data_IF_947219073342
#
_entry.id   IF_947219073342
#
_cell.length_a   1.000
_cell.length_b   1.000
_cell.length_c   1.000
_cell.angle_alpha   90.00
_cell.angle_beta   90.00
_cell.angle_gamma   90.00
#
_symmetry.space_group_name_H-M   'P 1'
#
loop_
_entity.id
_entity.type
_entity.pdbx_description
1 polymer ?
#
# COMPACT_ATOMS: atom_id res chain seq x y z
N UNK A 1 34.89 30.41 -14.69
CA UNK A 1 33.65 29.58 -14.98
C UNK A 1 32.97 29.21 -13.57
N UNK A 2 31.76 29.63 -13.67
CA UNK A 2 30.67 30.17 -12.83
C UNK A 2 30.52 28.77 -11.88
N UNK A 3 30.58 28.60 -10.71
CA UNK A 3 30.49 27.27 -10.06
C UNK A 3 29.34 27.11 -9.56
N UNK A 4 28.82 27.71 -9.72
CA UNK A 4 27.14 28.23 -8.89
C UNK A 4 26.12 27.88 -9.64
N UNK A 5 26.08 27.30 -10.95
CA UNK A 5 24.93 26.97 -11.30
C UNK A 5 24.33 25.18 -10.73
N UNK A 6 23.58 25.15 -9.74
CA UNK A 6 22.54 24.13 -8.97
C UNK A 6 22.74 23.01 -10.17
N UNK A 7 21.99 23.08 -11.33
CA UNK A 7 22.23 21.21 -12.10
C UNK A 7 23.98 21.42 -12.25
N UNK A 8 24.86 21.45 -12.54
CA UNK A 8 26.38 21.61 -12.52
C UNK A 8 26.47 20.70 -11.03
N UNK A 9 26.41 21.72 -10.04
CA UNK A 9 26.84 20.84 -8.69
C UNK A 9 26.07 19.77 -8.67
N UNK A 10 24.74 19.13 -8.81
CA UNK A 10 24.38 18.08 -8.86
C UNK A 10 24.93 17.13 -9.46
N UNK A 11 25.24 17.43 -10.91
CA UNK A 11 25.54 16.24 -11.86
C UNK A 11 27.13 15.82 -11.03
N UNK A 12 27.91 16.45 -10.91
CA UNK A 12 29.21 16.51 -9.93
C UNK A 12 28.79 15.71 -8.80
N UNK A 13 28.15 16.06 -7.73
CA UNK A 13 27.70 14.55 -7.13
C UNK A 13 26.84 13.49 -7.52
N UNK A 14 26.70 13.26 -8.18
CA UNK A 14 25.98 12.21 -8.67
C UNK A 14 27.40 11.47 -9.53
N UNK A 15 28.47 11.97 -10.37
CA UNK A 15 29.44 11.25 -10.62
C UNK A 15 30.62 11.39 -9.32
N UNK A 16 30.51 11.23 -8.69
CA UNK A 16 31.32 11.00 -7.09
C UNK A 16 30.64 10.10 -6.37
N UNK A 17 29.34 10.37 -6.56
CA UNK A 17 28.72 9.23 -5.60
C UNK A 17 28.70 7.75 -6.77
N UNK A 18 28.27 7.24 -8.01
CA UNK A 18 28.86 6.49 -8.87
C UNK A 18 30.25 5.87 -8.81
N UNK A 19 31.04 6.75 -8.33
CA UNK A 19 32.48 6.58 -8.26
C UNK A 19 32.69 5.85 -7.23
N UNK A 20 32.10 6.48 -5.86
CA UNK A 20 32.35 5.25 -4.64
C UNK A 20 31.18 4.68 -4.54
N UNK A 21 30.78 3.94 -5.18
CA UNK A 21 29.58 2.76 -5.36
C UNK A 21 29.87 1.79 -6.09
N UNK A 22 31.33 2.21 -6.76
CA UNK A 22 31.39 1.32 -8.20
C UNK A 22 32.01 0.07 -7.61
N UNK A 23 31.58 -0.91 -8.09
CA UNK A 23 31.11 -2.57 -7.15
C UNK A 23 31.10 -2.57 -5.91
N UNK A 24 30.39 -1.53 -5.33
CA UNK A 24 29.93 -1.88 -3.95
C UNK A 24 28.74 -3.05 -4.28
N UNK A 25 28.52 -4.58 -3.82
CA UNK A 25 27.09 -4.72 -3.29
C UNK A 25 25.76 -4.21 -3.27
N UNK A 26 24.65 -5.24 -3.18
CA UNK A 26 23.46 -4.74 -2.88
C UNK A 26 23.48 -5.00 -1.02
N UNK A 27 23.36 -4.03 0.30
CA UNK A 27 22.91 -4.22 1.29
C UNK A 27 22.05 -5.05 1.69
N UNK A 28 22.26 -5.76 2.59
CA UNK A 28 20.95 -7.08 2.86
C UNK A 28 19.54 -6.16 3.30
N UNK A 29 19.52 -4.91 3.52
CA UNK A 29 18.17 -4.33 3.28
C UNK A 29 17.85 -4.76 2.35
N UNK A 30 18.61 -3.47 1.27
CA UNK A 30 17.87 -3.29 -0.12
C UNK A 30 17.58 -4.92 -0.93
N UNK A 31 18.61 -6.15 -0.69
CA UNK A 31 18.27 -7.49 -0.92
C UNK A 31 16.79 -8.08 -0.32
N UNK A 32 16.38 -7.89 1.16
CA UNK A 32 15.08 -8.22 1.61
C UNK A 32 13.82 -7.16 0.72
N UNK A 33 14.22 -6.12 1.21
CA UNK A 33 13.38 -5.00 0.19
C UNK A 33 13.22 -5.23 -0.90
N UNK A 34 13.76 -5.59 -2.26
CA UNK A 34 13.62 -6.01 -3.45
C UNK A 34 12.99 -7.32 -3.25
N UNK A 35 13.74 -8.07 -2.51
CA UNK A 35 13.00 -9.71 -2.35
C UNK A 35 11.25 -9.58 -2.34
N UNK A 36 10.89 -8.46 -0.87
CA UNK A 36 9.78 -8.65 -0.61
C UNK A 36 8.59 -7.87 -1.78
N UNK A 37 8.97 -7.05 -2.59
CA UNK A 37 8.46 -6.29 -3.53
C UNK A 37 8.13 -6.96 -4.85
N UNK A 38 9.40 -8.17 -5.19
CA UNK A 38 9.43 -8.83 -6.13
C UNK A 38 7.67 -9.65 -5.76
N UNK A 39 8.01 -10.24 -4.36
CA UNK A 39 6.45 -11.10 -3.84
C UNK A 39 5.20 -10.32 -4.34
N UNK A 40 5.51 -8.91 -3.51
CA UNK A 40 4.30 -8.66 -3.49
C UNK A 40 3.50 -8.01 -5.15
N UNK A 41 4.41 -7.50 -5.86
CA UNK A 41 4.58 -7.25 -7.20
C UNK A 41 3.64 -8.58 -8.25
N UNK A 42 4.58 -9.76 -8.10
CA UNK A 42 3.85 -10.74 -8.67
C UNK A 42 2.77 -11.34 -8.62
N UNK A 43 2.17 -10.88 -6.84
CA UNK A 43 1.15 -11.12 -6.16
C UNK A 43 0.22 -10.21 -7.26
N UNK A 44 0.29 -8.83 -6.77
CA UNK A 44 -0.65 -8.03 -7.54
C UNK A 44 -0.82 -8.36 -9.40
N UNK A 45 0.19 -8.78 -9.70
CA UNK A 45 0.01 -8.99 -11.10
C UNK A 45 -1.11 -10.29 -11.81
N UNK A 46 -1.06 -10.97 -10.20
CA UNK A 46 -1.91 -12.17 -10.70
C UNK A 46 -3.46 -11.70 -9.80
N UNK A 47 -3.63 -10.82 -9.37
CA UNK A 47 -4.72 -9.78 -8.88
C UNK A 47 -5.39 -9.52 -9.67
N UNK A 48 -4.70 -8.58 -10.46
CA UNK A 48 -5.19 -7.44 -11.61
C UNK A 48 -5.42 -8.12 -12.76
N UNK A 49 -5.40 -9.45 -13.17
CA UNK A 49 -5.40 -10.61 -14.14
C UNK A 49 -6.40 -10.47 -14.25
N UNK A 50 -6.96 -11.63 -12.95
CA UNK A 50 -8.46 -11.96 -12.51
C UNK A 50 -9.23 -10.58 -12.75
N UNK A 51 -8.83 -9.27 -12.06
CA UNK A 51 -10.44 -8.20 -11.92
C UNK A 51 -10.44 -7.79 -13.26
N UNK A 52 -9.30 -7.67 -14.15
CA UNK A 52 -9.49 -7.10 -15.63
C UNK A 52 -10.32 -8.28 -16.48
N UNK A 53 -10.19 -9.41 -15.91
CA UNK A 53 -11.31 -10.43 -16.34
C UNK A 53 -12.81 -10.19 -16.44
N UNK A 54 -13.04 -9.88 -15.12
CA UNK A 54 -14.41 -9.68 -14.43
C UNK A 54 -14.79 -8.34 -13.87
N UNK A 55 -14.02 -7.24 -14.20
CA UNK A 55 -14.78 -6.12 -13.84
C UNK A 55 -15.42 -5.71 -15.04
N UNK A 56 -16.75 -4.48 -15.13
CA UNK A 56 -17.84 -4.61 -15.56
C UNK A 56 -17.22 -3.28 -15.96
N UNK A 57 -17.61 -2.22 -15.08
CA UNK A 57 -17.21 -0.52 -15.36
C UNK A 57 -16.40 -0.23 -15.89
N UNK A 58 -16.26 0.69 -17.29
CA UNK A 58 -15.10 0.96 -17.95
C UNK A 58 -13.81 1.56 -16.92
N UNK A 59 -14.45 2.65 -16.08
CA UNK A 59 -13.58 3.96 -15.97
C UNK A 59 -12.47 3.12 -14.77
N UNK A 60 -13.35 1.70 -14.15
CA UNK A 60 -12.22 0.60 -13.00
C UNK A 60 -11.78 0.33 -13.64
N UNK A 61 -11.74 0.00 -14.89
CA UNK A 61 -10.93 -1.35 -15.99
C UNK A 61 -9.50 -0.56 -16.34
N UNK A 62 -9.52 0.83 -16.57
CA UNK A 62 -9.17 1.74 -16.89
C UNK A 62 -8.11 1.98 -15.78
N UNK A 63 -8.63 2.34 -14.70
CA UNK A 63 -7.38 2.17 -13.63
C UNK A 63 -7.38 1.11 -12.91
N UNK A 64 -7.70 -0.61 -13.16
CA UNK A 64 -6.53 -1.33 -12.86
C UNK A 64 -5.37 -1.27 -14.35
N UNK A 65 -5.96 -1.23 -15.16
CA UNK A 65 -5.11 -1.35 -16.39
C UNK A 65 -3.80 -0.47 -15.42
N UNK A 66 -4.15 0.69 -15.46
CA UNK A 66 -2.99 1.80 -15.01
C UNK A 66 -2.12 1.37 -14.10
N UNK A 67 -2.87 0.51 -13.32
CA UNK A 67 -2.45 0.26 -12.09
C UNK A 67 -1.46 -1.23 -12.27
N UNK A 68 -1.89 -2.35 -12.74
CA UNK A 68 -1.61 -3.35 -13.75
C UNK A 68 0.55 -2.95 -14.25
N UNK A 69 -0.07 -1.88 -15.03
CA UNK A 69 1.31 -1.55 -15.92
C UNK A 69 2.29 -1.26 -14.90
N UNK A 70 2.08 -0.71 -13.84
CA UNK A 70 2.84 0.05 -12.83
C UNK A 70 3.86 -1.15 -12.03
N UNK A 71 2.76 -2.21 -11.87
CA UNK A 71 3.39 -3.59 -11.31
C UNK A 71 3.95 -4.05 -12.05
N UNK A 72 3.88 -4.72 -13.50
CA UNK A 72 4.37 -4.84 -14.12
C UNK A 72 6.16 -3.75 -14.65
N UNK A 73 5.72 -2.37 -14.87
CA UNK A 73 7.16 -1.59 -14.45
C UNK A 73 7.79 -1.98 -13.37
N UNK A 74 7.57 -2.07 -12.31
CA UNK A 74 8.55 -2.41 -11.09
C UNK A 74 8.71 -4.16 -11.27
N UNK A 75 8.56 -4.66 -11.24
CA UNK A 75 9.06 -6.36 -11.41
C UNK A 75 10.13 -6.27 -12.68
N UNK A 76 9.66 -5.65 -13.71
CA UNK A 76 10.85 -5.50 -14.95
C UNK A 76 12.44 -4.81 -14.53
N UNK A 77 11.87 -3.77 -13.40
CA UNK A 77 13.08 -2.90 -13.27
C UNK A 77 13.87 -3.66 -11.40
N UNK A 78 13.18 -4.47 -11.29
CA UNK A 78 13.65 -5.41 -9.86
C UNK A 78 14.45 -6.59 -10.70
N UNK A 79 13.88 -6.97 -12.01
CA UNK A 79 14.47 -8.29 -12.74
C UNK A 79 15.96 -7.42 -13.17
N UNK A 80 15.73 -6.35 -13.50
CA UNK A 80 17.57 -6.28 -13.56
C UNK A 80 17.84 -5.37 -13.00
N UNK A 81 17.83 -5.38 -11.74
CA UNK A 81 18.50 -5.01 -10.82
C UNK A 81 19.48 -6.62 -10.39
N UNK A 82 18.29 -7.65 -10.18
CA UNK A 82 18.70 -9.18 -10.39
C UNK A 82 20.02 -9.52 -11.25
N UNK A 83 19.60 -9.26 -12.14
CA UNK A 83 20.39 -9.82 -13.28
C UNK A 83 22.11 -9.18 -13.34
N UNK A 84 22.03 -7.57 -13.18
CA UNK A 84 22.90 -6.54 -13.07
C UNK A 84 24.03 -7.09 -11.95
N UNK A 85 23.39 -7.92 -11.23
CA UNK A 85 23.79 -8.13 -9.48
C UNK A 85 24.54 -9.87 -9.37
N UNK A 86 23.97 -10.51 -10.53
CA UNK A 86 24.19 -11.98 -10.81
C UNK A 86 23.76 -12.58 -9.56
N UNK A 87 22.67 -12.07 -9.34
CA UNK A 87 21.49 -12.72 -8.41
C UNK A 87 20.33 -13.14 -9.00
N UNK A 88 20.03 -14.50 -8.64
CA UNK A 88 18.41 -15.49 -9.58
C UNK A 88 17.52 -14.92 -9.64
N UNK A 89 16.90 -14.35 -10.38
CA UNK A 89 15.57 -13.22 -10.06
C UNK A 89 14.85 -15.02 -9.53
N UNK A 90 13.64 -14.19 -8.31
CA UNK A 90 13.21 -15.00 -7.84
C UNK A 90 12.03 -15.65 -8.00
N UNK A 91 11.55 -16.35 -7.67
CA UNK A 91 10.40 -17.37 -8.03
C UNK A 91 8.93 -16.41 -7.29
N UNK A 92 8.12 -15.71 -7.86
CA UNK A 92 6.98 -15.22 -7.52
C UNK A 92 5.75 -15.89 -7.82
N UNK A 93 4.86 -15.14 -8.09
CA UNK A 93 3.45 -15.34 -8.06
C UNK A 93 3.62 -15.96 -9.24
N UNK A 94 2.67 -16.40 -10.30
CA UNK A 94 2.18 -16.38 -11.21
C UNK A 94 0.87 -17.12 -11.83
N UNK A 95 0.75 -17.86 -13.20
CA UNK A 95 -0.32 -18.60 -13.72
C UNK A 95 -0.72 -19.66 -13.10
N UNK A 96 0.42 -20.57 -12.70
CA UNK A 96 0.39 -21.40 -11.69
C UNK A 96 -1.04 -21.18 -10.24
N UNK A 97 -0.45 -19.82 -9.87
CA UNK A 97 -1.41 -19.32 -8.23
C UNK A 97 -2.63 -18.97 -8.49
N UNK A 98 -3.34 -18.28 -9.94
CA UNK A 98 -4.67 -18.08 -10.20
C UNK A 98 -5.35 -18.82 -11.02
N UNK A 99 -6.59 -19.00 -10.55
CA UNK A 99 -7.81 -20.03 -10.66
C UNK A 99 -8.80 -19.30 -11.88
N UNK A 100 -8.56 -19.45 -12.92
CA UNK A 100 -9.25 -18.24 -14.04
C UNK A 100 -10.58 -18.64 -14.50
N UNK A 101 -11.12 -19.85 -13.49
CA UNK A 101 -12.08 -20.34 -13.88
C UNK A 101 -13.33 -20.12 -12.30
N UNK A 102 -12.40 -19.49 -11.56
CA UNK A 102 -13.38 -18.77 -10.28
C UNK A 102 -14.22 -17.88 -10.99
N UNK A 103 -15.25 -17.87 -10.26
CA UNK A 103 -16.60 -16.75 -10.36
C UNK A 103 -15.82 -15.49 -9.83
N UNK A 104 -16.92 -14.36 -10.26
CA UNK A 104 -16.26 -13.17 -9.74
C UNK A 104 -16.70 -12.83 -8.27
N UNK A 105 -15.81 -12.54 -7.45
CA UNK A 105 -15.79 -13.11 -5.57
C UNK A 105 -15.93 -11.58 -5.21
N UNK A 106 -15.52 -10.18 -6.72
CA UNK A 106 -15.29 -8.53 -5.51
C UNK A 106 -15.93 -7.87 -6.95
N UNK A 107 -17.07 -6.94 -6.23
CA UNK A 107 -17.42 -5.80 -7.07
C UNK A 107 -16.76 -4.71 -7.70
N UNK A 108 -16.51 -3.98 -8.47
CA UNK A 108 -15.75 -3.17 -9.00
C UNK A 108 -15.56 -2.12 -8.03
N UNK A 109 -16.27 -1.83 -7.35
CA UNK A 109 -15.86 -0.93 -5.81
C UNK A 109 -15.44 -1.34 -5.17
N UNK A 110 -15.39 -2.41 -4.98
CA UNK A 110 -14.49 -3.14 -4.14
C UNK A 110 -12.81 -3.09 -4.60
N UNK A 111 -12.96 -3.46 -5.82
CA UNK A 111 -11.62 -3.35 -6.36
C UNK A 111 -10.53 -2.60 -6.52
N UNK A 112 -11.24 -1.24 -6.57
CA UNK A 112 -10.81 -0.23 -6.74
C UNK A 112 -10.31 0.27 -5.12
N UNK A 113 -11.28 -0.40 -4.38
CA UNK A 113 -10.74 0.29 -2.90
C UNK A 113 -9.62 -0.76 -2.14
N UNK A 114 -9.74 -1.64 -3.03
CA UNK A 114 -8.58 -2.97 -2.51
C UNK A 114 -7.41 -1.86 -2.98
N UNK A 115 -7.10 -1.84 -4.45
CA UNK A 115 -6.08 -1.67 -4.97
C UNK A 115 -5.69 0.07 -4.37
N UNK A 116 -6.41 0.60 -3.91
CA UNK A 116 -5.96 2.17 -2.97
C UNK A 116 -5.57 2.13 -2.02
N UNK A 117 -6.09 1.13 -1.26
CA UNK A 117 -5.41 0.76 0.57
C UNK A 117 -4.53 -0.23 0.57
N UNK A 118 -4.44 -0.76 -0.57
CA UNK A 118 -2.94 -1.29 -0.93
C UNK A 118 -1.62 -0.16 -1.39
N UNK A 119 -2.34 0.50 -1.94
CA UNK A 119 -1.54 1.65 -2.65
C UNK A 119 -1.15 2.30 -1.07
N UNK A 120 -2.24 2.78 -0.59
CA UNK A 120 -1.41 3.47 0.81
C UNK A 120 -0.57 2.91 1.68
N UNK A 121 -0.76 1.33 1.81
CA UNK A 121 -0.07 0.81 2.57
C UNK A 121 1.36 0.67 2.06
N UNK A 122 1.48 0.52 0.31
CA UNK A 122 2.65 0.51 -0.66
C UNK A 122 3.29 2.12 -0.35
N UNK A 123 3.10 3.20 0.42
CA UNK A 123 3.45 4.10 1.01
C UNK A 123 4.56 4.33 1.94
N UNK A 124 4.08 3.36 2.84
CA UNK A 124 4.45 3.28 3.93
C UNK A 124 5.66 1.94 3.65
N UNK A 125 5.43 1.39 3.15
CA UNK A 125 6.65 0.16 2.72
C UNK A 125 7.72 0.66 1.89
N UNK A 126 7.23 1.65 0.65
CA UNK A 126 8.42 1.88 0.45
C UNK A 126 9.36 2.98 0.78
N UNK A 127 8.30 4.12 1.35
CA UNK A 127 9.00 4.65 2.68
C UNK A 127 10.01 4.30 3.07
N UNK A 128 9.87 3.47 4.01
CA UNK A 128 10.78 2.45 4.92
C UNK A 128 12.03 1.89 3.93
N UNK A 129 11.59 1.29 2.86
CA UNK A 129 12.65 0.92 2.39
C UNK A 129 13.37 1.89 1.41
N UNK A 130 12.86 3.22 1.28
CA UNK A 130 14.02 3.94 0.31
C UNK A 130 15.08 4.60 1.93
N UNK A 131 14.09 4.77 3.01
CA UNK A 131 15.02 5.39 4.50
C UNK A 131 16.19 4.13 4.49
N UNK A 132 15.65 2.82 3.95
CA UNK A 132 17.32 1.83 4.75
C UNK A 132 17.76 1.46 3.22
N UNK A 133 18.31 2.24 2.09
CA UNK A 133 18.51 2.21 0.97
C UNK A 133 19.92 3.35 1.27
N UNK A 134 20.43 2.48 0.50
CA UNK A 134 22.09 3.35 0.67
C UNK A 134 22.78 3.52 -1.25
N UNK A 135 22.37 2.67 -1.86
CA UNK A 135 23.30 2.33 -3.14
C UNK A 135 21.97 3.52 -3.97
N UNK A 136 22.67 4.12 -4.80
CA UNK A 136 21.97 5.27 -5.62
C UNK A 136 20.93 4.78 -6.58
N UNK A 137 21.09 3.43 -7.27
CA UNK A 137 20.60 2.86 -8.69
C UNK A 137 19.41 2.25 -7.26
N UNK A 138 19.22 1.85 -6.19
CA UNK A 138 18.14 0.71 -5.46
C UNK A 138 17.56 2.18 -4.74
N UNK A 139 18.14 3.41 -4.44
CA UNK A 139 17.89 4.50 -4.06
C UNK A 139 16.22 5.28 -4.86
N UNK A 140 16.82 5.58 -6.17
CA UNK A 140 16.14 5.78 -7.27
C UNK A 140 14.91 5.25 -7.85
N UNK A 141 15.25 3.86 -7.25
CA UNK A 141 14.15 2.73 -7.79
C UNK A 141 12.87 2.72 -6.54
N UNK A 142 13.07 2.71 -5.34
CA UNK A 142 12.18 3.28 -4.03
C UNK A 142 11.48 4.50 -4.30
N UNK A 143 12.67 5.61 -4.92
CA UNK A 143 11.99 6.72 -5.27
C UNK A 143 10.65 7.02 -6.18
N UNK A 144 10.75 5.95 -7.83
CA UNK A 144 10.25 5.74 -8.47
C UNK A 144 8.88 5.02 -7.93
N UNK A 145 9.49 4.03 -7.09
CA UNK A 145 8.16 3.33 -6.57
C UNK A 145 6.90 4.37 -5.93
N UNK A 146 7.66 4.72 -4.90
CA UNK A 146 6.86 6.24 -4.29
C UNK A 146 6.11 7.04 -4.87
N UNK A 147 6.63 7.20 -6.37
CA UNK A 147 5.80 8.01 -6.92
C UNK A 147 5.04 7.61 -7.95
N UNK A 148 5.15 6.25 -8.03
CA UNK A 148 4.02 5.47 -9.22
C UNK A 148 2.78 5.28 -8.31
N UNK A 149 3.24 4.97 -6.85
CA UNK A 149 2.01 4.54 -5.90
C UNK A 149 1.16 5.85 -5.58
N UNK A 150 1.76 6.73 -4.93
CA UNK A 150 1.12 8.31 -5.21
C UNK A 150 0.13 8.36 -6.24
N UNK A 151 0.39 7.94 -7.48
CA UNK A 151 -0.21 8.28 -8.48
C UNK A 151 -1.42 7.43 -8.44
N UNK A 152 -1.23 6.34 -8.50
CA UNK A 152 -2.26 5.29 -8.13
C UNK A 152 -2.89 5.46 -6.94
N UNK A 153 -2.66 5.73 -5.79
CA UNK A 153 -3.68 6.22 -4.55
C UNK A 153 -4.15 7.08 -4.82
N UNK A 154 -3.91 8.57 -5.12
CA UNK A 154 -4.42 9.61 -5.66
C UNK A 154 -5.53 9.33 -6.90
N UNK A 155 -5.37 8.81 -8.25
CA UNK A 155 -6.47 7.85 -8.59
C UNK A 155 -7.81 7.42 -8.23
N UNK A 156 -7.09 6.40 -7.73
CA UNK A 156 -8.20 5.15 -6.93
C UNK A 156 -8.99 5.92 -5.58
N UNK A 157 -8.39 7.21 -4.87
CA UNK A 157 -9.20 8.17 -4.06
C UNK A 157 -10.22 8.68 -4.71
N UNK A 158 -9.90 9.27 -5.78
CA UNK A 158 -10.88 10.27 -6.73
C UNK A 158 -12.09 9.13 -7.37
N UNK A 159 -11.45 8.19 -8.24
CA UNK A 159 -12.15 7.43 -8.26
C UNK A 159 -13.41 7.01 -7.50
N UNK A 160 -12.76 6.88 -6.53
CA UNK A 160 -13.76 6.06 -5.31
C UNK A 160 -15.22 7.30 -4.90
N UNK A 161 -14.24 8.17 -4.60
CA UNK A 161 -14.83 9.95 -4.45
C UNK A 161 -16.23 9.92 -5.65
N UNK A 162 -15.72 10.15 -6.97
CA UNK A 162 -16.30 10.05 -7.99
C UNK A 162 -17.99 9.60 -8.06
N UNK A 163 -17.49 7.89 -7.52
CA UNK A 163 -18.55 7.29 -7.39
C UNK A 163 -18.94 6.71 -5.96
N UNK A 164 -19.25 7.76 -5.03
CA UNK A 164 -19.90 8.27 -4.48
C UNK A 164 -19.38 7.24 -3.37
N UNK A 165 -18.40 6.88 -3.18
CA UNK A 165 -17.85 5.63 -1.61
C UNK A 165 -16.84 6.96 -1.28
N UNK A 166 -16.76 7.45 -0.02
CA UNK A 166 -16.80 7.88 1.09
C UNK A 166 -15.77 7.21 2.21
N UNK A 167 -14.06 7.27 1.94
CA UNK A 167 -13.31 6.53 2.81
C UNK A 167 -12.27 7.55 3.62
N UNK A 168 -12.51 9.19 3.77
CA UNK A 168 -12.16 9.84 4.40
C UNK A 168 -12.50 9.67 5.71
N UNK A 169 -11.43 10.39 6.66
CA UNK A 169 -12.54 10.44 7.94
C UNK A 169 -13.04 11.03 8.19
N UNK A 170 -13.96 11.55 9.33
CA UNK A 170 -15.21 12.24 9.68
C UNK A 170 -14.54 13.62 9.76
N UNK A 171 -15.36 14.60 9.11
CA UNK A 171 -14.81 16.07 10.18
C UNK A 171 -15.37 16.26 11.46
N UNK A 172 -14.44 17.18 12.03
CA UNK A 172 -14.55 17.82 13.47
C UNK A 172 -14.77 19.02 13.37
N UNK A 173 -15.62 19.75 14.38
CA UNK A 173 -15.78 21.27 14.26
C UNK A 173 -14.40 21.60 14.02
N UNK A 174 -14.23 23.07 13.54
CA UNK A 174 -12.83 23.95 13.52
C UNK A 174 -12.73 24.40 14.83
N UNK A 175 -11.85 24.49 15.42
CA UNK A 175 -11.41 25.33 16.50
C UNK A 175 -11.24 26.41 16.30
N UNK A 176 -12.19 27.12 16.88
CA UNK A 176 -12.45 28.73 16.96
C UNK A 176 -11.88 29.37 17.89
N UNK A 177 -11.11 28.90 18.90
CA UNK A 177 -10.20 29.54 20.12
C UNK A 177 -8.81 28.61 20.00
N UNK A 178 -7.60 28.83 20.57
CA UNK A 178 -6.75 28.06 21.10
C UNK A 178 -7.11 27.78 22.78
N UNK A 179 -7.12 26.92 23.08
CA UNK A 179 -6.94 25.97 24.31
C UNK A 179 -5.98 25.32 24.97
N UNK A 180 -5.52 25.56 25.86
CA UNK A 180 -4.20 25.35 26.25
C UNK A 180 -5.00 24.22 27.39
N UNK A 181 -3.83 22.85 27.14
CA UNK A 181 -4.55 21.23 28.37
C UNK A 181 -3.85 21.95 29.75
N UNK A 182 -5.13 22.03 30.31
CA UNK A 182 -4.98 23.07 32.31
C UNK A 182 -4.64 21.37 33.19
N UNK A 183 -5.73 20.61 32.84
CA UNK A 183 -5.57 19.03 33.25
C UNK A 183 -4.85 18.13 32.48
N UNK A 184 -3.92 17.88 34.36
CA UNK A 184 -2.65 16.50 33.80
C UNK A 184 -3.39 14.82 33.51
N UNK A 185 -4.74 15.08 33.79
CA UNK A 185 -5.66 13.98 32.86
C UNK A 185 -5.74 13.95 31.53
N UNK A 186 -5.21 15.01 31.49
CA UNK A 186 -5.27 14.39 29.81
C UNK A 186 -4.28 14.16 28.73
N UNK A 187 -3.23 13.49 29.91
CA UNK A 187 -2.15 12.94 29.51
C UNK A 187 -2.29 11.36 30.47
N UNK A 188 -3.12 11.38 31.86
CA UNK A 188 -3.52 9.87 32.26
C UNK A 188 -4.21 9.70 31.82
N UNK A 189 -4.15 8.55 30.92
CA UNK A 189 -4.58 7.38 30.11
C UNK A 189 -5.41 6.37 30.96
N UNK A 190 -4.89 6.56 32.73
CA UNK A 190 -5.27 5.99 33.83
C UNK A 190 -6.42 6.58 34.41
N UNK A 191 -6.67 8.02 34.29
CA UNK A 191 -7.84 8.97 35.33
C UNK A 191 -9.02 8.35 34.96
N UNK A 192 -9.87 7.72 33.90
CA UNK A 192 -11.01 7.16 34.05
C UNK A 192 -12.03 8.61 33.51
N UNK A 193 -11.39 9.52 33.09
CA UNK A 193 -12.27 10.78 32.63
C UNK A 193 -12.23 10.96 30.94
N UNK A 194 -13.03 10.26 29.94
CA UNK A 194 -12.56 10.38 28.58
C UNK A 194 -12.51 11.90 28.25
N UNK A 195 -11.77 12.41 27.96
CA UNK A 195 -11.14 13.58 27.27
C UNK A 195 -11.91 13.37 25.46
N UNK A 196 -12.00 14.47 24.80
CA UNK A 196 -12.59 14.57 23.63
C UNK A 196 -11.11 13.65 23.07
N UNK A 197 -11.75 12.43 21.75
CA UNK A 197 -10.96 12.16 20.63
C UNK A 197 -9.97 12.76 19.87
N UNK A 198 -8.79 13.22 19.47
CA UNK A 198 -7.89 14.23 18.75
C UNK A 198 -8.45 13.22 17.46
N UNK A 199 -8.28 14.45 16.59
CA UNK A 199 -7.95 14.29 15.09
C UNK A 199 -7.38 13.39 14.31
N UNK A 200 -6.65 13.06 15.46
CA UNK A 200 -5.36 11.92 15.36
C UNK A 200 -5.57 10.80 15.08
N UNK A 201 -6.39 10.83 16.36
CA UNK A 201 -7.01 9.44 16.92
C UNK A 201 -7.96 8.80 15.78
N UNK A 202 -9.16 10.11 15.78
CA UNK A 202 -9.94 9.51 14.62
C UNK A 202 -9.48 9.21 13.08
N UNK A 203 -8.07 10.00 13.29
CA UNK A 203 -7.69 9.55 11.46
C UNK A 203 -6.52 7.44 11.78
N UNK A 204 -6.64 7.50 12.85
CA UNK A 204 -6.27 6.32 12.93
C UNK A 204 -7.30 5.18 13.23
N UNK A 205 -8.31 5.67 13.93
CA UNK A 205 -9.24 4.64 14.27
C UNK A 205 -10.54 4.71 12.54
N UNK A 206 -10.50 5.50 11.84
CA UNK A 206 -10.44 5.74 10.35
C UNK A 206 -9.78 4.40 9.67
N UNK A 207 -8.50 4.40 10.22
CA UNK A 207 -7.81 3.47 8.83
C UNK A 207 -7.64 2.38 9.33
N UNK A 208 -7.57 1.63 10.94
CA UNK A 208 -8.52 0.36 10.91
C UNK A 208 -9.31 -0.30 10.63
N UNK A 209 -10.31 0.69 10.25
CA UNK A 209 -12.10 0.44 10.08
C UNK A 209 -11.94 0.14 8.76
N UNK A 210 -10.76 1.06 7.85
CA UNK A 210 -10.96 0.51 6.34
C UNK A 210 -10.25 -0.55 5.94
N UNK A 211 -8.89 -0.96 7.06
CA UNK A 211 -8.09 -1.56 6.89
C UNK A 211 -8.88 -3.39 7.13
N UNK A 212 -9.47 -2.89 8.16
CA UNK A 212 -10.81 -3.96 8.83
C UNK A 212 -11.48 -4.80 8.07
N UNK A 213 -12.31 -3.83 7.34
CA UNK A 213 -12.93 -3.86 6.26
C UNK A 213 -13.09 -4.23 5.14
N UNK A 214 -11.93 -4.02 4.07
CA UNK A 214 -10.48 -4.64 3.28
C UNK A 214 -10.62 -6.08 3.70
N UNK A 215 -10.13 -6.51 4.58
CA UNK A 215 -9.57 -8.06 5.55
C UNK A 215 -10.69 -8.85 5.35
N UNK A 216 -12.28 -8.30 6.16
CA UNK A 216 -13.09 -8.92 6.12
C UNK A 216 -13.98 -9.29 4.61
N UNK A 217 -13.99 -8.38 3.64
CA UNK A 217 -14.44 -8.88 2.52
C UNK A 217 -13.34 -10.01 1.58
N UNK A 218 -12.23 -9.69 1.90
CA UNK A 218 -11.42 -10.73 1.30
C UNK A 218 -11.61 -12.26 2.09
N UNK A 219 -11.86 -12.49 3.60
CA UNK A 219 -11.94 -13.68 4.00
C UNK A 219 -13.31 -13.93 3.67
N UNK A 220 -14.54 -12.96 3.49
CA UNK A 220 -15.62 -13.74 3.19
C UNK A 220 -15.86 -14.52 1.89
N UNK A 221 -14.78 -13.55 0.80
CA UNK A 221 -14.68 -14.08 -0.26
C UNK A 221 -13.90 -15.31 -0.52
N UNK A 222 -12.77 -15.60 0.01
CA UNK A 222 -12.37 -16.38 0.36
C UNK A 222 -12.87 -17.45 0.36
N UNK A 223 -13.75 -17.53 2.03
CA UNK A 223 -14.25 -19.12 2.87
C UNK A 223 -15.40 -19.16 1.30
N UNK A 224 -15.54 -18.46 0.64
CA UNK A 224 -17.05 -18.98 -0.65
C UNK A 224 -15.71 -20.22 -1.38
N UNK A 225 -14.50 -19.93 -1.55
CA UNK A 225 -13.73 -20.59 -3.18
C UNK A 225 -13.29 -21.54 -2.31
N UNK A 226 -12.72 -21.75 -1.14
CA UNK A 226 -11.56 -22.16 0.11
C UNK A 226 -12.51 -24.24 -0.12
N UNK A 227 -11.65 -24.94 -0.64
CA UNK A 227 -11.67 -26.47 -1.00
C UNK A 227 -11.69 -27.00 0.40
N UNK A 228 -11.04 -26.31 1.47
CA UNK A 228 -10.85 -26.92 2.58
C UNK A 228 -11.81 -26.54 3.49
N UNK A 229 -12.38 -27.09 4.12
CA UNK A 229 -12.96 -26.92 5.50
C UNK A 229 -12.24 -26.20 6.70
N UNK A 230 -11.06 -26.76 6.87
CA UNK A 230 -10.24 -26.13 7.79
C UNK A 230 -9.96 -24.64 7.18
N UNK A 231 -9.87 -24.05 6.19
CA UNK A 231 -9.38 -23.06 5.72
C UNK A 231 -10.71 -22.19 5.76
N UNK A 232 -12.14 -22.75 5.15
CA UNK A 232 -13.08 -22.34 5.12
C UNK A 232 -13.34 -21.26 6.56
N UNK A 233 -13.36 -22.26 7.26
CA UNK A 233 -13.73 -21.77 8.55
C UNK A 233 -12.45 -20.96 9.20
N UNK A 234 -11.43 -20.86 8.72
CA UNK A 234 -10.16 -20.32 9.64
C UNK A 234 -10.79 -18.26 8.71
N UNK A 235 -11.60 -18.57 7.47
CA UNK A 235 -11.72 -17.79 6.87
C UNK A 235 -12.92 -16.70 7.34
N UNK A 236 -13.69 -17.48 7.75
CA UNK A 236 -15.18 -17.20 8.38
C UNK A 236 -15.07 -16.56 9.86
N UNK A 237 -14.02 -17.12 10.87
CA UNK A 237 -13.36 -16.61 12.26
C UNK A 237 -13.17 -15.55 12.11
N UNK A 238 -11.72 -15.12 11.34
CA UNK A 238 -11.23 -14.03 10.61
C UNK A 238 -11.92 -12.50 10.27
N UNK A 239 -12.89 -13.16 9.65
CA UNK A 239 -14.28 -11.98 9.27
C UNK A 239 -15.05 -12.01 10.35
N UNK A 240 -15.71 -12.68 10.82
CA UNK A 240 -16.25 -12.15 12.23
C UNK A 240 -15.14 -11.20 13.51
N UNK A 241 -13.85 -12.31 13.87
CA UNK A 241 -13.46 -11.09 14.47
C UNK A 241 -13.46 -9.75 13.50
N UNK A 242 -13.10 -8.92 12.46
CA UNK A 242 -12.75 -8.06 11.84
C UNK A 242 -13.95 -7.17 11.52
N UNK A 243 -15.41 -8.00 11.25
CA UNK A 243 -16.46 -7.03 11.79
C UNK A 243 -16.92 -6.95 13.37
N UNK A 244 -16.28 -7.38 14.83
CA UNK A 244 -16.24 -7.24 15.83
C UNK A 244 -15.40 -6.04 15.88
N UNK A 245 -13.97 -5.67 15.16
CA UNK A 245 -13.15 -4.63 15.71
C UNK A 245 -13.89 -3.46 15.03
N UNK A 246 -14.33 -3.75 13.49
CA UNK A 246 -14.78 -2.60 12.80
C UNK A 246 -16.35 -1.86 13.68
N UNK A 247 -17.29 -2.35 14.70
CA UNK A 247 -17.89 -1.98 15.12
C UNK A 247 -17.39 -1.28 16.39
N UNK A 248 -16.40 -2.19 17.15
CA UNK A 248 -15.89 -1.27 18.28
C UNK A 248 -14.94 -0.05 17.94
N UNK A 249 -14.54 -0.30 16.73
CA UNK A 249 -13.64 1.16 16.32
C UNK A 249 -14.69 2.19 15.92
N UNK A 250 -16.02 1.97 15.77
CA UNK A 250 -17.33 2.89 14.73
C UNK A 250 -17.63 3.49 16.53
N UNK A 251 -17.96 2.79 17.27
CA UNK A 251 -18.44 3.35 18.52
C UNK A 251 -17.00 3.99 19.01
N UNK A 252 -15.99 4.57 19.13
CA UNK A 252 -15.21 4.98 19.54
C UNK A 252 -14.82 6.46 18.25
N UNK A 253 -15.29 6.42 17.21
CA UNK A 253 -15.75 7.77 16.55
C UNK A 253 -16.43 8.81 16.16
#
# INVERSE_FOLDING_TARGET
MDINNPSQTEEINMQQIKEHQKNKKLAASEIGDLFANYLGDSMFHCVFKHHLQVVEDDEIRDFIMFASDISKKHLDRMKEIYTKEDIPIPVGFGEQDVRNDAPRLFSDMYMVFYITEMARAGLITFGSALSSSGRHDIVSYFEMCIQDTINIYKKGIYLLLSKGMNIIPPSIPYPKKNDFVENQSFISLIAGKSRPVTALEIKHLQININTNTLGKALMIAFSQVASSDKLRKYFQEGATLAGSQIKQLGELS
#
